data_IF_397246406826
#
_entry.id   IF_397246406826
#
_cell.length_a   1.000
_cell.length_b   1.000
_cell.length_c   1.000
_cell.angle_alpha   90.00
_cell.angle_beta   90.00
_cell.angle_gamma   90.00
#
_symmetry.space_group_name_H-M   'P 1'
#
loop_
_entity.id
_entity.type
_entity.pdbx_description
1 polymer ?
#
# COMPACT_ATOMS: atom_id res chain seq x y z
N UNK A 1 0.19 -24.35 -14.79
CA UNK A 1 -0.67 -23.02 -15.88
C UNK A 1 -1.80 -22.56 -14.49
N UNK A 2 -1.57 -20.99 -14.51
CA UNK A 2 -2.11 -20.30 -13.29
C UNK A 2 -2.47 -18.88 -14.17
N UNK A 3 -3.19 -19.21 -15.19
CA UNK A 3 -3.65 -17.77 -15.54
C UNK A 3 -5.41 -18.03 -16.20
N UNK A 4 -5.53 -16.71 -15.24
CA UNK A 4 -7.67 -16.78 -15.10
C UNK A 4 -7.77 -16.89 -13.95
N UNK A 5 -6.85 -17.88 -12.81
CA UNK A 5 -7.92 -18.05 -11.47
C UNK A 5 -8.05 -16.24 -11.22
N UNK A 6 -9.23 -15.99 -10.57
CA UNK A 6 -8.92 -15.07 -9.82
C UNK A 6 -8.65 -14.45 -8.48
N UNK A 7 -7.48 -13.72 -8.59
CA UNK A 7 -6.89 -13.60 -7.11
C UNK A 7 -7.67 -12.17 -6.43
N UNK A 8 -8.15 -12.56 -5.36
CA UNK A 8 -8.87 -11.80 -4.63
C UNK A 8 -7.44 -11.33 -3.53
N UNK A 9 -7.64 -10.13 -3.47
CA UNK A 9 -6.64 -9.96 -2.03
C UNK A 9 -7.38 -8.87 -1.64
N UNK A 10 -6.96 -8.95 0.07
CA UNK A 10 -7.43 -8.11 1.33
C UNK A 10 -6.29 -6.96 1.29
N UNK A 11 -6.70 -5.76 1.42
CA UNK A 11 -5.48 -4.64 1.62
C UNK A 11 -6.08 -3.88 3.11
N UNK A 12 -5.00 -3.60 3.79
CA UNK A 12 -5.23 -2.84 5.20
C UNK A 12 -3.82 -1.87 5.15
N UNK A 13 -4.51 -0.57 5.49
CA UNK A 13 -3.81 0.01 6.17
C UNK A 13 -3.31 0.72 7.33
N UNK A 14 -2.83 0.58 7.87
CA UNK A 14 -2.67 0.71 9.30
C UNK A 14 -1.77 2.18 9.59
N UNK A 15 -2.42 2.97 9.73
CA UNK A 15 -1.34 4.09 10.33
C UNK A 15 -0.67 3.89 11.58
N UNK A 16 0.46 3.97 11.90
CA UNK A 16 1.16 4.40 12.65
C UNK A 16 2.30 6.04 13.37
N UNK A 17 1.94 6.75 13.63
CA UNK A 17 2.77 7.81 14.46
C UNK A 17 3.53 7.13 15.74
N UNK A 18 5.17 7.48 15.90
CA UNK A 18 6.00 7.26 16.88
C UNK A 18 5.84 8.23 17.57
N UNK A 19 5.09 9.24 17.98
CA UNK A 19 4.90 10.59 18.85
C UNK A 19 6.04 11.69 18.54
N UNK A 20 7.59 11.40 17.76
CA UNK A 20 7.96 12.15 17.21
C UNK A 20 7.65 12.81 15.81
N UNK A 21 6.62 12.76 15.56
CA UNK A 21 6.18 13.17 14.36
C UNK A 21 6.29 12.84 12.73
N UNK A 22 6.69 11.44 13.30
CA UNK A 22 7.12 10.47 12.42
C UNK A 22 5.98 9.76 12.17
N UNK A 23 5.25 9.61 10.52
CA UNK A 23 4.08 9.20 10.56
C UNK A 23 4.81 7.64 8.83
N UNK A 24 4.21 6.54 10.08
CA UNK A 24 4.27 5.27 8.94
C UNK A 24 3.23 4.71 8.58
N UNK A 25 2.61 4.58 7.24
CA UNK A 25 1.86 3.67 7.21
C UNK A 25 2.60 1.98 6.83
N UNK A 26 1.97 1.03 7.70
CA UNK A 26 2.07 -0.51 6.57
C UNK A 26 0.91 -0.96 6.13
N UNK A 27 0.96 -1.31 4.91
CA UNK A 27 0.58 -1.99 3.79
C UNK A 27 0.50 -3.21 3.81
N UNK A 28 -0.78 -4.35 4.28
CA UNK A 28 -0.97 -5.31 4.80
C UNK A 28 -1.76 -6.06 3.67
N UNK A 29 -1.02 -6.92 2.74
CA UNK A 29 -1.75 -7.77 1.65
C UNK A 29 -2.02 -8.91 2.04
N UNK A 30 -3.13 -9.43 2.05
CA UNK A 30 -3.44 -10.13 1.79
C UNK A 30 -4.26 -11.11 1.07
N UNK A 31 -3.48 -12.01 0.49
CA UNK A 31 -3.59 -13.05 -0.81
C UNK A 31 -4.76 -14.37 -0.66
N UNK A 32 -5.79 -14.34 -1.29
CA UNK A 32 -6.97 -15.00 -0.85
C UNK A 32 -6.17 -16.26 -0.99
N UNK A 33 -5.16 -16.72 -2.00
CA UNK A 33 -4.38 -18.36 -2.51
C UNK A 33 -3.48 -18.28 -1.60
N UNK A 34 -3.14 -19.87 -1.31
CA UNK A 34 -2.10 -19.87 -0.24
C UNK A 34 -1.56 -19.06 1.13
N UNK A 35 -2.37 -18.48 1.15
CA UNK A 35 -2.40 -17.98 2.84
C UNK A 35 -0.84 -17.21 2.75
N UNK A 36 -0.85 -16.50 1.73
CA UNK A 36 0.41 -15.65 1.96
C UNK A 36 0.02 -14.00 2.00
N UNK A 37 0.28 -13.70 2.86
CA UNK A 37 0.71 -11.95 3.31
C UNK A 37 1.78 -11.11 3.31
N UNK A 38 1.54 -10.41 2.66
CA UNK A 38 2.92 -9.47 2.61
C UNK A 38 2.64 -8.09 3.28
N UNK A 39 3.79 -7.49 3.90
CA UNK A 39 3.31 -6.34 4.76
C UNK A 39 5.09 -5.83 3.94
N UNK A 40 4.22 -4.17 3.70
CA UNK A 40 5.46 -3.11 3.20
C UNK A 40 4.81 -1.99 4.99
N UNK A 41 6.18 -1.21 5.14
CA UNK A 41 6.35 -0.05 5.97
C UNK A 41 6.87 0.99 5.21
N UNK A 42 5.88 2.15 4.91
CA UNK A 42 6.50 3.24 4.25
C UNK A 42 6.27 4.07 5.05
N UNK A 43 7.70 4.75 4.98
CA UNK A 43 7.41 6.50 5.72
C UNK A 43 6.64 7.72 4.87
N UNK A 44 5.76 7.93 5.67
CA UNK A 44 4.80 8.78 4.97
C UNK A 44 5.11 10.35 4.73
N UNK A 45 6.15 10.60 5.96
CA UNK A 45 7.00 12.13 5.75
C UNK A 45 7.74 11.90 4.30
N UNK A 46 8.35 10.95 4.20
CA UNK A 46 9.46 10.93 2.89
C UNK A 46 7.92 10.25 1.26
N UNK A 47 7.55 9.87 1.55
CA UNK A 47 6.96 9.73 0.28
C UNK A 47 5.45 10.23 0.61
N UNK A 48 4.75 11.18 0.70
CA UNK A 48 3.47 11.97 0.54
C UNK A 48 3.24 11.64 -0.69
N UNK A 49 3.95 11.78 -2.24
CA UNK A 49 3.28 11.39 -3.20
C UNK A 49 2.59 10.08 -3.72
N UNK A 50 3.34 9.13 -3.12
CA UNK A 50 2.90 7.79 -3.33
C UNK A 50 1.54 7.62 -2.68
N UNK A 51 1.21 8.50 -1.29
CA UNK A 51 -0.31 7.94 -0.76
C UNK A 51 -1.33 8.69 -1.93
N UNK A 52 -0.54 9.89 -2.35
CA UNK A 52 -1.29 11.27 -3.23
C UNK A 52 -2.07 10.42 -3.95
N UNK A 53 -1.01 9.81 -4.74
CA UNK A 53 -1.17 8.78 -6.21
C UNK A 53 -1.76 7.41 -5.39
N UNK A 54 -2.43 6.72 -4.90
CA UNK A 54 -2.73 5.88 -4.05
C UNK A 54 -4.10 6.03 -4.03
N UNK A 55 -4.19 7.44 -3.29
CA UNK A 55 -5.31 8.17 -3.17
C UNK A 55 -6.11 8.29 -4.49
N UNK A 56 -5.91 8.58 -5.12
CA UNK A 56 -6.45 9.23 -6.14
C UNK A 56 -6.77 7.69 -7.05
N UNK A 57 -6.05 7.30 -7.60
CA UNK A 57 -5.84 5.87 -8.26
C UNK A 57 -6.41 4.85 -7.71
N UNK A 58 -6.64 4.49 -6.67
CA UNK A 58 -6.68 3.62 -5.65
C UNK A 58 -6.02 2.19 -6.37
N UNK A 59 -4.58 2.77 -6.86
CA UNK A 59 -4.13 1.08 -7.41
C UNK A 59 -2.92 1.15 -7.14
N UNK A 60 -2.49 0.09 -5.97
CA UNK A 60 -0.91 -0.32 -6.02
C UNK A 60 -0.20 -1.45 -7.33
N UNK A 61 0.84 -0.77 -7.63
CA UNK A 61 1.61 -1.87 -8.38
C UNK A 61 2.59 -2.47 -8.05
N UNK A 62 2.48 -4.02 -7.87
CA UNK A 62 4.18 -4.35 -7.19
C UNK A 62 4.72 -5.22 -8.66
N UNK A 63 5.87 -4.89 -8.85
CA UNK A 63 6.85 -5.81 -9.47
C UNK A 63 8.42 -5.93 -8.70
N UNK A 64 8.43 -7.30 -9.23
CA UNK A 64 9.59 -7.63 -8.76
C UNK A 64 10.86 -8.01 -9.80
N UNK A 65 11.32 -6.75 -9.94
CA UNK A 65 12.27 -6.54 -11.43
C UNK A 65 13.36 -7.09 -10.83
N UNK A 66 13.78 -7.88 -9.24
CA UNK A 66 15.27 -8.68 -9.44
C UNK A 66 15.01 -10.15 -8.95
N UNK A 67 13.80 -10.07 -9.30
CA UNK A 67 13.32 -11.77 -9.56
C UNK A 67 14.42 -12.59 -10.76
N UNK A 68 14.49 -13.98 -10.18
CA UNK A 68 14.95 -14.74 -11.66
C UNK A 68 13.78 -15.29 -12.20
N UNK A 69 12.41 -15.23 -11.42
CA UNK A 69 11.06 -15.56 -11.98
C UNK A 69 10.41 -14.73 -11.87
N UNK A 70 9.92 -13.82 -12.94
CA UNK A 70 9.06 -12.59 -13.17
C UNK A 70 9.67 -11.60 -13.33
N UNK A 71 11.06 -11.03 -14.05
CA UNK A 71 11.61 -9.79 -13.95
C UNK A 71 10.30 -8.82 -14.74
N UNK A 72 9.47 -9.47 -15.63
CA UNK A 72 8.43 -8.47 -16.45
C UNK A 72 6.74 -8.83 -15.82
N UNK A 73 6.64 -9.07 -14.56
CA UNK A 73 5.46 -9.94 -13.78
C UNK A 73 5.01 -8.37 -13.03
N UNK A 74 4.03 -7.75 -13.92
CA UNK A 74 3.37 -6.40 -12.79
C UNK A 74 2.10 -6.93 -11.93
N UNK A 75 1.83 -7.47 -10.39
CA UNK A 75 0.81 -7.16 -10.39
C UNK A 75 0.26 -5.80 -9.72
N UNK A 76 -1.30 -5.52 -10.64
CA UNK A 76 -2.24 -4.31 -10.44
C UNK A 76 -2.73 -4.80 -9.29
N UNK A 77 -2.79 -4.30 -7.60
CA UNK A 77 -4.09 -4.32 -7.04
C UNK A 77 -5.04 -3.28 -6.80
N UNK A 78 -6.22 -3.18 -7.31
CA UNK A 78 -7.14 -2.41 -7.32
C UNK A 78 -7.52 -2.17 -5.51
N UNK A 79 -7.43 -0.91 -4.79
CA UNK A 79 -8.02 -1.12 -3.26
C UNK A 79 -9.44 -1.76 -3.43
N UNK A 80 -9.97 -2.69 -2.42
CA UNK A 80 -11.35 -2.81 -2.39
C UNK A 80 -12.45 -1.64 -1.69
N UNK A 81 -11.69 -0.94 -1.11
CA UNK A 81 -12.11 0.05 -0.27
C UNK A 81 -10.95 1.70 -0.63
N UNK A 82 -11.23 2.05 -1.57
CA UNK A 82 -10.69 3.30 -2.31
C UNK A 82 -10.74 4.66 -0.95
N UNK A 83 -11.45 4.65 0.00
CA UNK A 83 -12.53 5.51 0.57
C UNK A 83 -10.92 5.37 1.75
N UNK A 84 -10.39 4.24 1.97
CA UNK A 84 -8.97 3.96 2.87
C UNK A 84 -8.08 4.85 2.68
N UNK A 85 -7.54 5.03 1.14
CA UNK A 85 -6.28 5.28 0.95
C UNK A 85 -7.04 7.07 1.25
N UNK A 86 -7.50 7.61 0.60
CA UNK A 86 -8.04 8.93 1.15
C UNK A 86 -8.32 9.54 2.50
N UNK A 87 -8.35 8.33 3.63
CA UNK A 87 -8.81 8.73 5.17
C UNK A 87 -6.77 8.65 5.33
N UNK A 88 -6.24 7.92 5.07
CA UNK A 88 -4.86 7.76 5.23
C UNK A 88 -4.17 8.79 4.72
N UNK A 89 -4.52 9.25 3.61
CA UNK A 89 -3.71 10.26 3.20
C UNK A 89 -4.20 11.65 4.14
N UNK A 90 -5.73 11.81 4.59
CA UNK A 90 -5.67 12.72 5.29
C UNK A 90 -4.95 12.67 6.97
N UNK A 91 -5.02 11.63 7.06
CA UNK A 91 -4.48 11.28 8.36
C UNK A 91 -2.63 11.25 8.66
N UNK A 92 -1.98 11.23 7.28
CA UNK A 92 -1.21 11.62 7.19
C UNK A 92 -0.74 13.14 6.89
N UNK A 93 -1.32 13.88 6.29
CA UNK A 93 -1.18 15.26 6.15
C UNK A 93 -1.50 15.87 7.33
N UNK A 94 -2.31 15.52 8.61
CA UNK A 94 -3.07 16.12 9.34
C UNK A 94 -1.32 16.05 10.55
N UNK A 95 -0.87 14.45 10.48
CA UNK A 95 0.19 13.93 10.92
C UNK A 95 1.33 15.43 10.79
N UNK A 96 1.37 15.37 9.28
CA UNK A 96 2.80 16.15 8.60
C UNK A 96 2.45 17.52 9.55
N UNK A 97 1.45 18.28 9.44
CA UNK A 97 0.88 19.43 10.25
C UNK A 97 1.27 19.76 10.88
N UNK A 98 0.98 18.87 11.72
CA UNK A 98 1.19 19.01 13.37
C UNK A 98 2.70 18.90 14.13
N UNK A 99 3.85 18.89 12.74
CA UNK A 99 5.29 18.81 12.94
C UNK A 99 6.08 20.00 12.44
N UNK A 100 5.50 20.73 11.41
CA UNK A 100 5.84 22.18 10.95
C UNK A 100 5.72 22.99 11.93
#
# INVERSE_FOLDING_TARGET
KVAGKSLAINTDLNILQDGLGHVFVEIILTFSQDGIVEKLLINANKDLFFFQSLAKTSMLALSSPKSHYGKDNVFMIQLPKPEKAENALEIIRHGLEQNN
#
